data_IF_533756728560
#
_entry.id   IF_533756728560
#
_cell.length_a   1.000
_cell.length_b   1.000
_cell.length_c   1.000
_cell.angle_alpha   90.00
_cell.angle_beta   90.00
_cell.angle_gamma   90.00
#
_symmetry.space_group_name_H-M   'P 1'
#
loop_
_entity.id
_entity.type
_entity.pdbx_description
1 polymer ?
#
# COMPACT_ATOMS: atom_id res chain seq x y z
N UNK A 1 11.56 13.35 18.36
CA UNK A 1 11.09 13.48 16.96
C UNK A 1 11.08 15.22 16.70
N UNK A 2 11.75 16.03 16.07
CA UNK A 2 11.12 17.64 15.37
C UNK A 2 10.25 17.87 15.02
N UNK A 3 9.40 18.90 15.57
CA UNK A 3 7.93 19.11 15.28
C UNK A 3 8.00 19.41 13.85
N UNK A 4 8.95 20.19 12.98
CA UNK A 4 8.94 20.07 11.52
C UNK A 4 8.65 18.90 11.03
N UNK A 5 9.34 17.63 10.99
CA UNK A 5 8.96 15.99 10.37
C UNK A 5 7.90 15.54 10.68
N UNK A 6 7.37 16.37 12.08
CA UNK A 6 5.84 15.76 12.22
C UNK A 6 4.72 16.62 11.36
N UNK A 7 4.74 17.80 11.12
CA UNK A 7 3.96 18.95 10.21
C UNK A 7 4.95 18.21 8.80
N UNK A 8 5.17 18.06 8.20
CA UNK A 8 5.62 17.38 6.99
C UNK A 8 4.50 16.24 6.75
N UNK A 9 5.01 15.06 7.77
CA UNK A 9 4.28 13.96 7.34
C UNK A 9 2.83 14.30 7.40
N UNK A 10 2.44 14.83 8.51
CA UNK A 10 0.59 15.51 9.07
C UNK A 10 0.54 16.01 7.81
N UNK A 11 1.02 17.25 6.78
CA UNK A 11 0.40 17.71 5.64
C UNK A 11 1.12 16.64 4.84
N UNK A 12 1.80 15.45 4.32
CA UNK A 12 1.88 14.57 3.38
C UNK A 12 0.57 13.97 3.37
N UNK A 13 0.14 13.86 4.58
CA UNK A 13 -0.81 12.83 5.03
C UNK A 13 -2.07 13.42 4.92
N UNK A 14 -2.47 15.06 5.09
CA UNK A 14 -3.74 15.57 4.64
C UNK A 14 -3.85 15.63 3.32
N UNK A 15 -2.53 16.34 2.65
CA UNK A 15 -2.85 16.41 1.26
C UNK A 15 -2.76 15.09 0.42
N UNK A 16 -2.92 13.38 1.14
CA UNK A 16 -3.33 12.17 0.23
C UNK A 16 -5.02 12.37 0.76
N UNK A 17 -5.15 12.61 1.95
CA UNK A 17 -6.85 12.21 2.76
C UNK A 17 -7.80 13.58 1.91
N UNK A 18 -6.94 14.99 1.30
CA UNK A 18 -8.05 16.06 0.85
C UNK A 18 -8.35 15.76 0.14
N UNK A 19 -7.42 15.19 -1.26
CA UNK A 19 -7.91 14.97 -2.72
C UNK A 19 -9.18 14.02 -3.17
N UNK A 20 -9.30 12.67 -2.68
CA UNK A 20 -10.34 12.13 -3.42
C UNK A 20 -11.89 13.07 -2.54
N UNK A 21 -12.09 13.80 -1.22
CA UNK A 21 -13.25 13.90 -0.40
C UNK A 21 -13.89 14.85 -1.67
N UNK A 22 -13.21 15.85 -2.96
CA UNK A 22 -13.98 16.24 -3.69
C UNK A 22 -15.20 16.13 -4.48
N UNK A 23 -15.36 14.55 -5.18
CA UNK A 23 -16.07 13.83 -5.99
C UNK A 23 -16.84 13.09 -5.39
N UNK A 24 -17.72 13.13 -4.68
CA UNK A 24 -18.84 13.27 -3.87
C UNK A 24 -20.19 13.04 -5.00
N UNK A 25 -20.40 11.78 -5.71
CA UNK A 25 -21.36 11.98 -6.54
C UNK A 25 -22.89 10.70 -5.83
N UNK A 26 -22.35 9.63 -5.50
CA UNK A 26 -23.59 8.86 -4.70
C UNK A 26 -23.05 8.10 -3.38
N UNK A 27 -24.05 7.60 -2.36
CA UNK A 27 -23.66 7.19 -0.80
C UNK A 27 -23.37 5.91 -1.52
N UNK A 28 -23.72 5.14 -2.95
CA UNK A 28 -23.49 3.90 -3.18
C UNK A 28 -21.60 3.69 -3.56
N UNK A 29 -21.34 4.79 -3.87
CA UNK A 29 -19.68 4.47 -4.31
C UNK A 29 -18.68 4.71 -3.28
N UNK A 30 -19.17 4.74 -1.77
CA UNK A 30 -18.62 5.74 -1.02
C UNK A 30 -17.47 4.29 -0.65
N UNK A 31 -17.70 2.91 -0.65
CA UNK A 31 -16.91 2.00 -0.81
C UNK A 31 -15.92 1.63 -1.49
N UNK A 32 -15.91 1.93 -2.92
CA UNK A 32 -15.20 1.74 -3.95
C UNK A 32 -14.26 2.99 -3.69
N UNK A 33 -14.30 3.88 -3.74
CA UNK A 33 -13.70 5.13 -3.40
C UNK A 33 -12.47 4.96 -1.87
N UNK A 34 -13.09 4.67 -1.19
CA UNK A 34 -12.84 4.63 0.32
C UNK A 34 -11.47 3.45 -0.51
N UNK A 35 -11.85 2.53 -0.99
CA UNK A 35 -10.67 1.44 -1.51
C UNK A 35 -9.81 1.57 -2.18
N UNK A 36 -9.94 3.02 -2.89
CA UNK A 36 -9.34 3.26 -4.09
C UNK A 36 -7.80 4.28 -3.10
N UNK A 37 -8.38 5.20 -2.42
CA UNK A 37 -7.65 5.64 -1.22
C UNK A 37 -7.02 5.07 -0.49
N UNK A 38 -7.24 4.47 0.32
CA UNK A 38 -6.46 3.29 1.04
C UNK A 38 -5.26 2.43 0.06
N UNK A 39 -5.18 2.01 -0.98
CA UNK A 39 -4.48 1.71 -2.14
C UNK A 39 -3.60 2.76 -2.73
N UNK A 40 -4.17 3.58 -2.82
CA UNK A 40 -3.12 4.74 -3.47
C UNK A 40 -2.21 5.00 -1.94
N UNK A 41 -2.58 5.33 -0.73
CA UNK A 41 -2.45 5.60 0.69
C UNK A 41 -1.14 4.00 0.41
N UNK A 42 -1.74 3.32 0.59
CA UNK A 42 -1.17 1.97 1.21
C UNK A 42 0.39 1.79 0.27
N UNK A 43 0.10 1.92 -1.30
CA UNK A 43 1.33 1.85 -2.14
C UNK A 43 2.27 3.25 -1.48
N UNK A 44 1.91 4.29 -1.64
CA UNK A 44 2.83 5.33 -1.15
C UNK A 44 3.61 5.50 0.49
N UNK A 45 2.72 4.55 0.97
CA UNK A 45 3.40 4.25 2.48
C UNK A 45 4.37 2.94 2.48
N UNK A 46 4.07 2.15 1.61
CA UNK A 46 4.68 0.97 1.30
C UNK A 46 5.97 1.29 0.28
N UNK A 47 5.82 2.37 -0.56
CA UNK A 47 7.21 3.08 -1.03
C UNK A 47 8.16 3.67 -0.27
N UNK A 48 7.74 4.64 1.03
CA UNK A 48 8.07 5.15 1.73
C UNK A 48 9.10 3.83 2.75
N UNK A 49 8.38 2.91 3.33
CA UNK A 49 8.32 1.83 3.87
C UNK A 49 9.96 1.58 3.90
N UNK A 50 9.67 0.93 2.13
CA UNK A 50 11.17 0.54 1.58
C UNK A 50 12.39 1.24 1.51
N UNK A 51 11.65 2.51 0.69
CA UNK A 51 13.17 3.46 1.31
C UNK A 51 13.56 3.89 2.57
N UNK A 52 13.07 3.81 3.81
CA UNK A 52 12.93 3.85 5.17
C UNK A 52 14.18 2.74 5.46
N UNK A 53 13.79 1.25 4.66
CA UNK A 53 14.51 0.25 5.24
C UNK A 53 15.77 0.00 4.13
N UNK A 54 15.95 0.23 3.41
CA UNK A 54 17.20 0.65 2.43
C UNK A 54 18.14 2.06 3.29
N UNK A 55 17.75 3.22 3.74
CA UNK A 55 18.70 4.04 3.71
C UNK A 55 19.35 4.00 5.57
N UNK A 56 18.42 3.07 5.77
CA UNK A 56 18.39 3.21 7.90
C UNK A 56 19.01 3.53 8.51
N UNK A 57 20.84 3.26 8.08
CA UNK A 57 22.33 3.93 8.86
C UNK A 57 22.09 4.99 8.38
N UNK A 58 22.07 5.39 7.58
CA UNK A 58 21.97 7.23 7.10
C UNK A 58 20.75 7.98 7.40
N UNK A 59 19.40 7.81 7.96
CA UNK A 59 18.77 7.86 8.16
C UNK A 59 18.62 8.17 9.86
N UNK A 60 19.21 6.98 10.42
CA UNK A 60 19.53 7.09 11.80
C UNK A 60 20.83 8.43 12.01
N UNK A 61 21.96 7.97 11.60
CA UNK A 61 22.39 9.08 11.70
C UNK A 61 21.99 10.46 11.25
N UNK A 62 21.19 10.69 10.54
CA UNK A 62 20.97 12.22 9.92
C UNK A 62 20.12 12.35 11.12
N UNK A 63 19.19 12.34 11.43
CA UNK A 63 18.41 12.56 12.05
C UNK A 63 18.09 12.07 13.69
N UNK A 64 18.73 11.53 13.78
CA UNK A 64 19.40 11.20 15.23
C UNK A 64 17.95 10.57 16.03
N UNK A 65 17.33 10.12 15.45
CA UNK A 65 16.09 9.15 15.91
C UNK A 65 16.37 7.52 16.00
N UNK A 66 15.20 7.27 16.21
CA UNK A 66 15.32 5.34 16.26
C UNK A 66 14.53 5.13 15.42
N UNK A 67 15.14 4.66 14.27
CA UNK A 67 14.50 4.76 12.56
C UNK A 67 14.02 3.00 12.79
N UNK A 68 14.76 2.94 13.08
CA UNK A 68 14.30 1.39 13.60
C UNK A 68 12.68 0.97 13.85
N UNK A 69 12.76 1.50 14.82
CA UNK A 69 11.02 1.48 15.50
C UNK A 69 10.14 2.17 14.79
N UNK A 70 10.23 3.69 13.99
CA UNK A 70 9.83 4.13 13.22
C UNK A 70 9.42 3.61 11.53
N UNK A 71 10.04 2.66 11.54
CA UNK A 71 9.79 1.53 10.23
C UNK A 71 9.03 0.44 10.50
N UNK A 72 9.29 -0.25 11.59
CA UNK A 72 8.65 -0.87 13.04
C UNK A 72 7.09 -0.22 12.45
N UNK A 73 6.49 0.84 13.14
CA UNK A 73 5.69 1.46 12.89
C UNK A 73 4.79 2.11 11.63
N UNK A 74 5.33 2.40 10.58
CA UNK A 74 5.40 2.72 9.23
C UNK A 74 4.92 1.09 8.61
N UNK A 75 5.29 0.51 8.95
CA UNK A 75 4.86 -1.12 8.36
C UNK A 75 3.81 -1.64 9.18
N UNK A 76 3.35 -1.26 10.01
CA UNK A 76 2.47 -1.88 10.26
C UNK A 76 1.14 -1.06 10.31
N UNK A 77 1.40 0.36 10.50
CA UNK A 77 0.80 1.10 9.92
C UNK A 77 -0.03 0.51 7.99
N UNK A 78 1.35 0.57 7.01
CA UNK A 78 1.45 -0.24 5.78
C UNK A 78 0.64 -1.68 5.62
N UNK A 79 0.44 -2.21 6.27
CA UNK A 79 -0.18 -3.57 6.37
C UNK A 79 -1.52 -3.43 7.00
N UNK A 80 -1.77 -2.47 8.07
CA UNK A 80 -3.27 -2.27 8.26
C UNK A 80 -4.35 -1.76 7.30
N UNK A 81 -3.57 -0.88 6.30
CA UNK A 81 -4.44 -0.21 5.71
C UNK A 81 -4.52 -1.40 4.37
N UNK A 82 -3.45 -1.59 4.20
CA UNK A 82 -3.70 -3.12 3.16
C UNK A 82 -4.88 -4.03 3.46
N UNK A 83 -5.15 -4.30 4.66
CA UNK A 83 -6.14 -5.24 5.20
C UNK A 83 -7.32 -4.38 4.90
N UNK A 84 -7.56 -3.21 5.11
CA UNK A 84 -8.78 -2.23 5.14
C UNK A 84 -8.98 -2.30 3.83
N UNK A 85 -7.92 -2.13 2.64
CA UNK A 85 -8.08 -2.12 1.16
C UNK A 85 -9.26 -3.35 0.99
N UNK A 86 -8.32 -4.31 1.76
CA UNK A 86 -9.04 -5.59 0.99
C UNK A 86 -10.39 -5.59 1.60
N UNK A 87 -10.69 -5.47 3.00
CA UNK A 87 -11.78 -5.59 3.02
C UNK A 87 -13.31 -4.53 2.75
N UNK A 88 -12.87 -3.03 2.11
CA UNK A 88 -13.45 -2.50 1.31
C UNK A 88 -13.89 -2.81 -0.33
N UNK A 89 -12.83 -3.33 -0.44
CA UNK A 89 -12.85 -4.15 -2.01
C UNK A 89 -13.78 -5.59 -1.96
N UNK A 90 -14.07 -6.04 -0.76
CA UNK A 90 -14.88 -7.09 -0.48
C UNK A 90 -16.20 -6.51 -0.43
N UNK A 91 -16.64 -5.42 0.19
CA UNK A 91 -17.62 -4.48 0.74
C UNK A 91 -18.48 -4.26 -0.76
N UNK A 92 -17.31 -3.24 -1.56
CA UNK A 92 -18.01 -2.77 -2.98
C UNK A 92 -18.04 -3.79 -3.73
N UNK A 93 -17.43 -5.15 -3.63
CA UNK A 93 -17.56 -6.13 -4.96
C UNK A 93 -18.80 -6.57 -4.66
N UNK A 94 -19.65 -6.93 -3.31
CA UNK A 94 -20.93 -7.27 -2.85
C UNK A 94 -21.90 -6.66 -4.16
N UNK A 95 -21.73 -5.40 -3.88
CA UNK A 95 -22.63 -4.13 -4.21
C UNK A 95 -22.75 -4.00 -5.72
N UNK A 96 -21.41 -4.22 -6.30
CA UNK A 96 -20.94 -3.44 -7.58
C UNK A 96 -20.59 -3.94 -8.93
N UNK A 97 -20.02 -5.43 -8.61
CA UNK A 97 -18.81 -6.21 -9.71
C UNK A 97 -19.33 -7.60 -10.16
N UNK A 98 -20.23 -7.30 -10.97
CA UNK A 98 -20.48 -8.58 -12.09
C UNK A 98 -19.44 -9.70 -12.11
N UNK A 99 -20.23 -11.01 -12.36
CA UNK A 99 -19.84 -12.39 -11.71
C UNK A 99 -18.51 -12.14 -12.87
N UNK A 100 -18.33 -12.02 -13.98
CA UNK A 100 -17.17 -11.76 -15.26
C UNK A 100 -16.48 -11.31 -15.22
N UNK A 101 -14.82 -11.33 -14.73
CA UNK A 101 -13.98 -10.16 -14.55
C UNK A 101 -13.07 -10.74 -16.12
N UNK A 102 -12.84 -9.48 -16.77
CA UNK A 102 -11.95 -9.47 -17.87
C UNK A 102 -10.82 -9.64 -17.65
N UNK A 103 -10.41 -10.57 -18.24
CA UNK A 103 -8.91 -10.86 -18.53
C UNK A 103 -7.61 -10.13 -17.74
N UNK A 104 -7.90 -8.89 -17.77
CA UNK A 104 -6.96 -8.08 -17.35
C UNK A 104 -6.84 -7.67 -16.14
N UNK A 105 -7.96 -7.82 -15.79
CA UNK A 105 -8.77 -8.01 -14.29
C UNK A 105 -8.07 -9.33 -13.19
N UNK A 106 -8.53 -10.58 -13.75
CA UNK A 106 -7.73 -11.66 -13.25
C UNK A 106 -6.40 -11.54 -13.47
N UNK A 107 -6.03 -11.16 -13.86
CA UNK A 107 -4.07 -11.18 -14.02
C UNK A 107 -4.05 -9.89 -12.68
N UNK A 108 -4.68 -8.88 -13.02
CA UNK A 108 -4.39 -7.76 -11.64
C UNK A 108 -4.56 -8.70 -10.46
N UNK A 109 -5.66 -9.28 -10.20
CA UNK A 109 -6.06 -10.17 -9.01
C UNK A 109 -4.98 -11.02 -8.41
N UNK A 110 -4.18 -11.53 -9.75
CA UNK A 110 -3.50 -12.60 -9.31
C UNK A 110 -1.81 -11.92 -8.90
N UNK A 111 -1.62 -11.02 -9.15
CA UNK A 111 -0.16 -9.78 -8.90
C UNK A 111 -0.79 -9.68 -7.41
N UNK A 112 -1.51 -8.54 -7.26
CA UNK A 112 -2.10 -8.25 -5.79
C UNK A 112 -2.43 -9.91 -4.82
N UNK A 113 -2.63 -11.08 -5.17
CA UNK A 113 -2.48 -11.76 -4.06
C UNK A 113 -1.23 -12.68 -3.89
N UNK A 114 -0.45 -12.49 -4.90
CA UNK A 114 1.05 -12.84 -5.08
C UNK A 114 2.06 -11.54 -3.78
N UNK A 115 1.54 -10.49 -4.37
CA UNK A 115 1.64 -9.59 -3.35
C UNK A 115 1.86 -9.33 -1.94
N UNK A 116 0.36 -9.80 -1.73
CA UNK A 116 0.15 -9.97 -0.64
C UNK A 116 0.30 -10.97 0.31
N UNK A 117 0.81 -12.69 -0.37
CA UNK A 117 1.13 -13.09 0.52
C UNK A 117 2.61 -12.92 0.50
N UNK A 118 3.50 -12.72 -0.39
CA UNK A 118 4.96 -11.74 0.01
C UNK A 118 4.94 -10.88 1.03
N UNK A 119 4.97 -10.24 1.13
CA UNK A 119 4.18 -9.00 2.24
C UNK A 119 3.75 -9.77 3.60
N UNK A 120 2.60 -10.62 3.60
CA UNK A 120 2.94 -11.39 5.03
C UNK A 120 3.57 -12.14 5.52
N UNK A 121 4.32 -13.06 4.38
CA UNK A 121 5.26 -13.65 5.18
C UNK A 121 6.44 -13.20 5.11
N UNK A 122 6.88 -11.66 4.61
CA UNK A 122 7.83 -10.76 5.04
C UNK A 122 7.73 -10.02 6.00
N UNK A 123 6.60 -9.78 6.80
CA UNK A 123 6.16 -9.68 7.77
C UNK A 123 6.12 -10.29 8.98
N UNK A 124 5.57 -11.42 8.68
CA UNK A 124 5.64 -12.56 9.55
C UNK A 124 7.03 -13.41 10.45
N UNK A 125 7.96 -13.05 9.30
CA UNK A 125 9.70 -13.38 9.32
C UNK A 125 9.77 -12.06 10.24
N UNK A 126 9.55 -10.78 9.80
CA UNK A 126 10.02 -10.21 10.97
C UNK A 126 9.85 -9.84 12.16
N UNK A 127 8.41 -10.42 12.89
CA UNK A 127 7.85 -10.51 13.56
C UNK A 127 8.34 -11.72 14.53
N UNK A 128 9.12 -12.83 13.95
CA UNK A 128 9.50 -13.86 14.20
C UNK A 128 11.06 -14.01 14.27
N UNK A 129 11.39 -12.93 14.36
CA UNK A 129 12.65 -12.74 13.81
C UNK A 129 13.71 -13.46 14.78
N UNK A 130 13.61 -13.57 15.91
CA UNK A 130 14.33 -14.34 16.72
C UNK A 130 14.08 -15.78 16.64
N UNK A 131 12.87 -16.53 16.27
CA UNK A 131 12.66 -18.31 16.08
C UNK A 131 13.58 -18.62 14.54
N UNK A 132 13.69 -17.40 14.12
CA UNK A 132 14.14 -17.56 12.68
C UNK A 132 15.98 -17.14 12.06
N UNK A 133 16.50 -17.05 13.57
CA UNK A 133 17.90 -16.48 13.41
C UNK A 133 18.47 -15.64 12.24
N UNK A 134 18.87 -15.73 11.17
CA UNK A 134 19.67 -15.54 10.16
C UNK A 134 18.82 -15.58 8.48
N UNK A 135 17.54 -16.37 8.87
CA UNK A 135 16.47 -16.44 7.50
C UNK A 135 15.95 -15.90 7.79
N UNK A 136 15.48 -14.83 8.49
CA UNK A 136 14.27 -13.77 8.98
C UNK A 136 14.77 -12.77 7.66
N UNK A 137 15.73 -12.08 7.95
CA UNK A 137 16.12 -11.36 6.32
C UNK A 137 16.35 -11.62 5.02
N UNK A 138 16.10 -12.91 5.03
CA UNK A 138 16.01 -12.85 3.32
C UNK A 138 14.58 -13.45 3.18
N UNK A 139 13.46 -14.02 4.10
CA UNK A 139 11.99 -14.61 3.82
C UNK A 139 12.13 -12.52 3.65
N UNK A 140 12.19 -11.70 4.49
CA UNK A 140 11.93 -10.27 4.80
C UNK A 140 12.36 -9.53 3.32
N UNK A 141 13.44 -9.86 2.52
CA UNK A 141 13.86 -9.69 1.25
C UNK A 141 12.42 -9.19 0.35
N UNK A 142 11.24 -10.15 0.53
CA UNK A 142 10.18 -10.44 0.07
C UNK A 142 9.03 -9.26 -0.39
N UNK A 143 9.68 -8.48 0.78
CA UNK A 143 8.96 -7.30 0.78
C UNK A 143 8.93 -6.40 -0.30
N UNK A 144 10.69 -6.44 -1.01
CA UNK A 144 10.57 -5.69 -2.47
C UNK A 144 10.05 -6.30 -3.98
N UNK A 145 9.80 -7.63 -3.89
CA UNK A 145 9.41 -8.38 -4.96
C UNK A 145 7.86 -7.97 -4.38
N UNK A 146 7.49 -8.02 -2.80
CA UNK A 146 5.47 -7.74 -3.14
C UNK A 146 5.74 -5.94 -3.70
N UNK A 147 6.38 -5.29 -3.32
CA UNK A 147 6.10 -3.69 -4.05
C UNK A 147 6.80 -3.79 -5.36
N UNK A 148 7.20 -4.67 -5.97
CA UNK A 148 7.52 -4.29 -7.40
C UNK A 148 5.96 -4.87 -8.07
N UNK A 149 5.54 -6.26 -7.88
CA UNK A 149 4.06 -6.59 -8.46
C UNK A 149 2.49 -5.14 -7.74
N UNK A 150 2.78 -4.92 -6.63
CA UNK A 150 2.12 -4.18 -6.15
C UNK A 150 2.35 -2.76 -7.05
N UNK A 151 3.11 -2.17 -7.38
CA UNK A 151 3.51 -1.27 -8.34
C UNK A 151 3.02 -1.93 -9.88
N UNK A 152 3.64 -2.26 -10.23
CA UNK A 152 2.93 -2.89 -11.79
C UNK A 152 1.35 -3.20 -11.87
N UNK A 153 0.65 -3.41 -10.97
CA UNK A 153 -0.95 -3.94 -10.37
C UNK A 153 -1.07 -2.61 -11.14
N UNK A 154 -0.22 -1.36 -10.06
CA UNK A 154 -1.48 0.09 -10.11
C UNK A 154 -0.77 0.75 -11.68
N UNK A 155 0.17 0.46 -12.12
CA UNK A 155 0.08 0.99 -13.48
C UNK A 155 -0.82 0.42 -14.30
N UNK A 156 -0.73 -0.70 -14.41
CA UNK A 156 -2.28 -1.17 -15.16
C UNK A 156 -3.84 -0.84 -14.90
N UNK A 157 -4.00 -0.77 -13.65
CA UNK A 157 -5.47 -0.13 -13.23
C UNK A 157 -5.32 1.63 -14.00
N UNK A 158 -3.87 2.12 -13.64
CA UNK A 158 -4.40 3.38 -13.96
C UNK A 158 -4.37 3.49 -15.48
N UNK A 159 -3.37 3.04 -16.51
CA UNK A 159 -4.14 2.82 -17.96
C UNK A 159 -5.50 2.45 -18.71
N UNK A 160 -6.24 1.83 -17.77
CA UNK A 160 -7.28 1.26 -17.55
C UNK A 160 -8.10 2.46 -18.01
N UNK A 161 -7.89 3.22 -16.73
CA UNK A 161 -9.08 4.95 -16.53
C UNK A 161 -8.53 6.01 -18.03
N UNK A 162 -7.32 5.70 -17.95
CA UNK A 162 -7.07 6.40 -19.76
C UNK A 162 -7.66 6.43 -20.61
N UNK A 163 -7.54 5.04 -21.12
CA UNK A 163 -8.36 4.86 -22.00
C UNK A 163 -10.20 4.44 -22.26
N UNK A 164 -10.27 4.63 -20.80
CA UNK A 164 -12.21 4.42 -20.57
C UNK A 164 -12.76 6.08 -20.70
N UNK A 165 -11.51 6.77 -20.24
CA UNK A 165 -11.85 8.55 -21.33
C UNK A 165 -11.55 8.77 -22.33
N UNK A 166 -10.92 8.32 -23.24
CA UNK A 166 -10.78 8.39 -24.75
C UNK A 166 -11.87 7.42 -25.27
N UNK A 167 -12.43 7.01 -24.89
CA UNK A 167 -13.57 6.11 -25.61
C UNK A 167 -15.14 6.85 -25.81
N UNK A 168 -15.42 7.68 -24.36
CA UNK A 168 -16.28 8.42 -24.27
C UNK A 168 -16.40 10.02 -25.11
N UNK A 169 -15.04 10.36 -25.43
CA UNK A 169 -14.88 11.25 -26.46
C UNK A 169 -15.10 10.81 -27.76
#
# INVERSE_FOLDING_TARGET
MNLVLRFLIVLFWIFVLIVPFSLFGSKDQIFYLLARFFALFALSAFCFQIFLGAFMPELTRAFKFNTYLFHLWIGRLVYGVILIHIFLIFLSRRLYFPPNLLPNERFSIILATFAFIFLSLAISAALLRQKFGSVWQKIHWLNYLAFVLIFIKSIMIGSDIILFQIKIL
#
